data_IF_121311011414
#
_entry.id   IF_121311011414
#
_cell.length_a   1.000
_cell.length_b   1.000
_cell.length_c   1.000
_cell.angle_alpha   90.00
_cell.angle_beta   90.00
_cell.angle_gamma   90.00
#
_symmetry.space_group_name_H-M   'P 1'
#
loop_
_entity.id
_entity.type
_entity.pdbx_description
1 polymer ?
#
# COMPACT_ATOMS: atom_id res chain seq x y z
N UNK A 1 -3.97 -6.99 -55.32
CA UNK A 1 -3.71 -5.23 -54.22
C UNK A 1 -3.34 -6.33 -52.55
N UNK A 2 -2.20 -6.25 -52.35
CA UNK A 2 -1.23 -6.83 -51.47
C UNK A 2 -2.15 -5.56 -50.20
N UNK A 3 -2.64 -5.35 -49.32
CA UNK A 3 -2.67 -4.35 -47.95
C UNK A 3 -0.74 -4.58 -47.16
N UNK A 4 -0.36 -4.13 -47.33
CA UNK A 4 0.88 -3.89 -46.53
C UNK A 4 0.05 -2.91 -45.11
N UNK A 5 0.00 -4.20 -44.15
CA UNK A 5 -0.31 -3.49 -42.84
C UNK A 5 0.73 -3.29 -42.24
N UNK A 6 1.95 -2.61 -42.65
CA UNK A 6 2.69 -2.14 -41.71
C UNK A 6 2.48 -1.47 -40.87
N UNK A 7 1.46 -1.21 -39.83
CA UNK A 7 2.14 -0.36 -38.83
C UNK A 7 2.95 0.25 -37.80
N UNK A 8 3.36 1.07 -38.38
CA UNK A 8 4.62 1.94 -38.23
C UNK A 8 4.64 2.33 -36.77
N UNK A 9 4.67 1.76 -35.61
CA UNK A 9 4.47 2.19 -34.19
C UNK A 9 5.30 3.94 -34.21
N UNK A 10 4.55 4.71 -34.59
CA UNK A 10 5.74 5.85 -34.13
C UNK A 10 5.38 5.95 -32.31
N UNK A 11 6.77 5.85 -31.94
CA UNK A 11 7.34 6.24 -30.48
C UNK A 11 7.69 7.66 -30.29
N UNK A 12 7.12 8.15 -29.16
CA UNK A 12 7.38 9.79 -28.55
C UNK A 12 8.04 9.38 -27.36
N UNK A 13 9.39 10.21 -27.71
CA UNK A 13 9.79 10.05 -26.33
C UNK A 13 9.79 11.56 -25.10
N UNK A 14 9.21 11.65 -24.48
CA UNK A 14 8.75 12.45 -23.44
C UNK A 14 10.10 12.68 -22.29
N UNK A 15 10.99 14.31 -22.81
CA UNK A 15 11.67 14.44 -22.59
C UNK A 15 11.23 15.20 -20.94
N UNK A 16 10.36 15.70 -20.89
CA UNK A 16 10.17 15.89 -19.43
C UNK A 16 8.19 16.98 -19.40
N UNK A 17 7.50 16.92 -18.43
CA UNK A 17 6.62 17.57 -18.40
C UNK A 17 6.68 18.91 -17.55
N UNK A 18 5.86 19.53 -17.91
CA UNK A 18 5.94 21.03 -17.34
C UNK A 18 4.89 20.97 -16.41
N UNK A 19 4.62 20.49 -14.91
CA UNK A 19 3.91 21.06 -13.83
C UNK A 19 4.10 22.01 -12.84
N UNK A 20 3.19 23.05 -13.25
CA UNK A 20 3.46 23.68 -11.75
C UNK A 20 2.44 24.33 -11.10
N UNK A 21 1.93 24.77 -9.72
CA UNK A 21 0.69 24.60 -9.19
C UNK A 21 1.06 26.10 -8.16
N UNK A 22 0.76 27.16 -8.48
CA UNK A 22 1.01 28.28 -8.03
C UNK A 22 0.14 28.53 -7.49
N UNK A 23 -0.29 28.88 -5.98
CA UNK A 23 -0.86 29.50 -5.04
C UNK A 23 -0.94 30.90 -5.03
N UNK A 24 -2.47 31.51 -4.66
CA UNK A 24 -2.32 32.90 -4.65
C UNK A 24 -1.50 33.53 -3.12
N UNK A 25 -1.43 32.70 -1.99
CA UNK A 25 -0.92 33.02 -0.59
C UNK A 25 0.17 32.24 -0.64
N UNK A 26 0.86 32.60 0.81
CA UNK A 26 1.69 31.62 1.40
C UNK A 26 1.00 31.23 2.54
N UNK A 27 0.21 29.81 1.85
CA UNK A 27 -0.82 28.83 2.46
C UNK A 27 0.06 28.00 3.25
N UNK A 28 -0.12 26.74 4.31
CA UNK A 28 0.22 26.00 5.12
C UNK A 28 0.18 24.80 4.33
N UNK A 29 1.07 24.08 3.70
CA UNK A 29 1.38 22.74 3.26
C UNK A 29 1.41 21.48 3.67
N UNK A 30 1.02 20.80 3.64
CA UNK A 30 1.33 19.00 4.20
C UNK A 30 2.62 18.07 3.38
N UNK A 31 3.49 18.05 3.27
CA UNK A 31 4.53 17.62 2.34
C UNK A 31 5.09 16.14 2.74
N UNK A 32 4.82 14.96 2.43
CA UNK A 32 5.69 14.27 2.49
C UNK A 32 6.84 14.00 1.98
N UNK A 33 7.85 14.45 3.00
CA UNK A 33 9.33 14.45 1.77
C UNK A 33 9.86 13.07 1.80
N UNK A 34 10.68 12.76 0.62
CA UNK A 34 11.63 12.07 0.74
C UNK A 34 12.57 11.69 1.77
N UNK A 35 12.18 10.32 1.79
CA UNK A 35 13.39 9.78 2.85
C UNK A 35 14.81 9.50 2.79
N UNK A 36 15.25 9.28 1.23
CA UNK A 36 16.75 8.65 0.72
C UNK A 36 17.12 10.08 0.16
N UNK A 37 17.42 11.24 1.03
CA UNK A 37 18.05 12.00 0.18
C UNK A 37 19.40 11.96 -0.56
N UNK A 38 19.93 11.07 -1.05
CA UNK A 38 21.38 10.58 -2.26
C UNK A 38 19.97 10.03 -3.55
N UNK A 39 18.77 9.45 -3.45
CA UNK A 39 18.28 9.31 -4.38
C UNK A 39 16.55 9.33 -4.03
N UNK A 40 16.41 10.61 -4.14
CA UNK A 40 15.30 11.09 -3.93
C UNK A 40 13.65 10.07 -4.59
N UNK A 41 13.99 9.69 -5.73
CA UNK A 41 13.05 9.20 -6.25
C UNK A 41 13.51 7.61 -5.90
N UNK A 42 14.04 7.01 -5.35
CA UNK A 42 14.07 5.70 -4.90
C UNK A 42 14.11 5.08 -3.44
N UNK A 43 12.45 4.98 -3.23
CA UNK A 43 12.30 4.97 -2.02
C UNK A 43 10.50 4.24 -1.54
N UNK A 44 10.30 3.61 -0.36
CA UNK A 44 9.13 3.13 0.13
C UNK A 44 8.14 4.02 -0.25
N UNK A 45 8.22 5.15 -0.21
CA UNK A 45 6.87 6.24 -0.42
C UNK A 45 5.71 5.79 1.19
N UNK A 46 7.05 6.07 2.00
CA UNK A 46 6.79 6.38 3.66
C UNK A 46 6.77 7.21 4.15
N UNK A 47 6.22 8.21 4.86
CA UNK A 47 6.51 9.16 5.49
C UNK A 47 5.91 10.11 6.37
N UNK A 48 6.10 10.86 7.48
CA UNK A 48 5.30 11.40 7.96
C UNK A 48 4.82 13.01 7.80
N UNK A 49 3.90 13.63 7.61
CA UNK A 49 4.19 14.77 7.06
C UNK A 49 4.35 16.25 7.67
N UNK A 50 5.73 17.13 7.11
CA UNK A 50 5.94 18.42 7.60
C UNK A 50 5.19 19.26 7.15
N UNK A 51 4.68 20.06 8.24
CA UNK A 51 3.50 20.64 8.30
C UNK A 51 4.46 22.56 8.12
N UNK A 52 4.29 23.30 6.99
CA UNK A 52 5.09 24.57 7.07
C UNK A 52 4.16 25.29 5.72
N UNK A 53 4.12 26.80 5.91
CA UNK A 53 4.27 27.90 5.23
C UNK A 53 4.74 27.20 3.79
N UNK A 54 4.12 27.15 2.51
CA UNK A 54 4.95 27.03 1.02
C UNK A 54 6.16 28.00 1.04
N UNK A 55 6.93 28.77 1.52
CA UNK A 55 7.72 30.12 1.61
C UNK A 55 9.03 29.71 2.19
N UNK A 56 8.13 28.86 3.60
CA UNK A 56 9.61 28.02 4.13
C UNK A 56 9.23 26.83 4.10
N UNK A 57 9.18 25.90 2.95
CA UNK A 57 8.93 24.56 2.67
C UNK A 57 10.03 24.54 1.91
N UNK A 58 10.77 23.23 2.63
CA UNK A 58 12.32 22.58 2.00
C UNK A 58 12.10 22.72 0.66
N UNK A 59 13.33 23.14 -0.20
CA UNK A 59 13.13 22.54 -1.57
C UNK A 59 13.61 21.14 -1.77
N UNK A 60 12.68 20.16 -1.38
CA UNK A 60 13.08 18.57 -1.39
C UNK A 60 11.71 17.94 -2.18
N UNK A 61 12.23 16.91 -2.86
CA UNK A 61 11.81 16.23 -3.69
C UNK A 61 9.92 15.46 -2.00
N UNK A 62 9.01 16.04 -2.49
CA UNK A 62 7.66 15.22 -1.53
C UNK A 62 7.35 14.69 -2.85
N UNK A 63 6.51 13.25 -2.24
CA UNK A 63 5.64 12.67 -2.90
C UNK A 63 4.62 12.75 -2.92
N UNK A 64 3.56 12.35 -3.75
CA UNK A 64 2.05 12.69 -3.38
C UNK A 64 1.30 11.86 -2.73
N UNK A 65 -0.14 11.79 -2.17
CA UNK A 65 -0.76 12.99 -1.85
C UNK A 65 -0.10 14.10 -1.15
N UNK A 66 0.11 15.64 -1.49
CA UNK A 66 0.39 16.26 -1.12
C UNK A 66 -1.00 17.40 -0.77
N UNK A 67 -1.36 18.10 0.04
CA UNK A 67 -2.64 18.97 0.61
C UNK A 67 -2.04 20.06 1.01
N UNK A 68 -2.40 21.39 0.23
CA UNK A 68 -2.24 23.20 0.75
C UNK A 68 -3.65 23.15 1.12
N UNK A 69 -3.63 24.05 2.82
CA UNK A 69 -4.57 24.83 3.24
C UNK A 69 -4.69 26.47 2.56
N UNK A 70 -5.58 26.45 1.87
CA UNK A 70 -5.81 27.86 1.09
C UNK A 70 -6.75 28.33 2.48
N UNK A 71 -7.05 28.18 3.41
CA UNK A 71 -7.76 28.71 4.65
C UNK A 71 -9.24 28.51 4.30
N UNK A 72 -10.17 28.75 3.01
CA UNK A 72 -11.15 28.86 2.49
C UNK A 72 -11.45 27.16 2.11
N UNK A 73 -10.87 26.86 1.56
CA UNK A 73 -10.75 25.37 1.01
C UNK A 73 -9.22 24.74 0.79
N UNK A 74 -9.28 23.46 1.42
CA UNK A 74 -7.90 22.43 0.71
C UNK A 74 -7.94 22.17 -0.80
N UNK A 75 -6.55 22.61 -1.26
CA UNK A 75 -6.20 21.57 -2.46
C UNK A 75 -5.24 20.85 -2.03
N UNK A 76 -5.59 19.34 -2.63
CA UNK A 76 -5.19 18.62 -2.57
C UNK A 76 -4.64 17.66 -3.76
N UNK A 77 -2.92 17.69 -3.87
CA UNK A 77 -2.80 17.43 -5.64
C UNK A 77 -2.63 15.88 -5.45
N UNK A 78 -3.06 15.02 -6.56
CA UNK A 78 -3.18 13.93 -7.03
C UNK A 78 -3.23 13.25 -8.05
N UNK A 79 -3.12 12.37 -8.77
CA UNK A 79 -2.80 11.49 -10.14
C UNK A 79 -3.88 10.57 -10.00
N UNK A 80 -3.62 10.47 -11.30
CA UNK A 80 -4.63 8.89 -12.22
C UNK A 80 -4.84 8.29 -13.29
N UNK A 81 -4.60 7.45 -13.50
CA UNK A 81 -4.54 6.15 -14.52
C UNK A 81 -2.92 6.36 -15.14
N UNK A 82 -2.31 6.09 -14.42
CA UNK A 82 -0.18 6.40 -15.03
C UNK A 82 -0.44 5.45 -16.32
N UNK A 83 -1.09 4.35 -16.25
CA UNK A 83 -0.57 2.88 -17.25
C UNK A 83 1.08 3.13 -17.24
N UNK A 84 1.36 2.90 -18.25
CA UNK A 84 3.01 3.55 -18.90
C UNK A 84 3.68 4.88 -18.90
N UNK A 85 3.56 5.58 -17.79
CA UNK A 85 3.87 6.72 -17.60
C UNK A 85 4.25 6.96 -15.97
N UNK A 86 5.52 7.99 -15.88
CA UNK A 86 6.07 8.01 -14.60
C UNK A 86 5.13 8.87 -13.64
N UNK A 87 4.75 8.30 -12.45
CA UNK A 87 4.34 9.14 -11.23
C UNK A 87 4.92 10.80 -11.38
N UNK A 88 4.47 11.42 -10.49
CA UNK A 88 4.39 12.55 -10.18
C UNK A 88 4.78 12.86 -8.76
N UNK A 89 6.78 13.76 -8.00
CA UNK A 89 6.59 14.40 -7.29
C UNK A 89 6.16 15.93 -7.29
N UNK A 90 6.33 16.47 -5.82
CA UNK A 90 6.38 17.92 -6.23
C UNK A 90 6.97 18.37 -5.80
N UNK A 91 8.23 19.55 -5.73
CA UNK A 91 9.37 20.10 -5.21
C UNK A 91 8.89 21.64 -4.90
N UNK A 92 8.68 22.35 -3.56
CA UNK A 92 7.94 23.27 -3.06
C UNK A 92 9.33 24.39 -3.88
N UNK A 93 9.51 25.35 -4.87
CA UNK A 93 10.34 26.47 -5.12
C UNK A 93 10.62 27.80 -3.93
N UNK A 94 10.58 27.29 -2.55
CA UNK A 94 10.66 28.49 -1.76
C UNK A 94 10.02 29.48 -2.11
N UNK A 95 8.93 29.89 -2.30
CA UNK A 95 7.74 30.79 -2.07
C UNK A 95 6.17 30.33 -2.30
N UNK A 96 5.75 30.09 -3.41
CA UNK A 96 4.17 29.78 -3.40
C UNK A 96 3.58 28.61 -4.80
N UNK A 97 4.85 28.36 -4.86
CA UNK A 97 4.56 27.28 -6.47
C UNK A 97 5.03 25.88 -5.83
N UNK A 98 4.37 24.87 -6.19
CA UNK A 98 4.62 23.32 -5.91
C UNK A 98 5.20 22.71 -7.49
N UNK A 99 6.33 22.35 -7.75
CA UNK A 99 6.46 21.79 -9.02
C UNK A 99 6.83 20.35 -9.42
N UNK A 100 5.68 19.84 -10.11
CA UNK A 100 5.93 18.83 -10.67
C UNK A 100 7.48 18.36 -11.15
N UNK A 101 7.90 16.80 -10.57
CA UNK A 101 9.37 16.41 -10.55
C UNK A 101 8.56 14.84 -11.21
N UNK A 102 9.49 14.27 -12.16
CA UNK A 102 9.06 12.40 -12.65
C UNK A 102 10.53 11.98 -12.19
N UNK A 103 10.57 10.62 -12.33
CA UNK A 103 11.48 10.13 -12.49
C UNK A 103 11.84 9.70 -13.80
N UNK A 104 13.45 10.07 -14.23
CA UNK A 104 13.93 9.73 -15.50
C UNK A 104 13.55 8.21 -16.02
N UNK A 105 13.24 7.97 -17.57
CA UNK A 105 13.38 6.51 -17.93
C UNK A 105 14.28 5.34 -17.35
N UNK A 106 14.15 4.38 -16.80
CA UNK A 106 15.53 3.73 -16.18
C UNK A 106 16.34 3.19 -17.60
N UNK A 107 17.34 3.35 -18.13
CA UNK A 107 18.89 2.89 -19.07
C UNK A 107 19.39 1.64 -18.08
N UNK A 108 19.60 1.21 -16.99
CA UNK A 108 20.28 0.34 -15.98
C UNK A 108 19.84 0.15 -15.08
N UNK A 109 19.76 -0.90 -14.61
CA UNK A 109 19.08 -1.39 -13.42
C UNK A 109 20.13 -2.67 -12.70
N UNK A 110 20.31 -2.36 -11.45
CA UNK A 110 20.59 -3.90 -11.26
C UNK A 110 20.13 -4.16 -9.48
N UNK A 111 20.44 -5.55 -9.10
CA UNK A 111 19.52 -6.25 -8.07
C UNK A 111 20.14 -6.12 -6.71
N UNK A 112 19.68 -5.62 -5.40
CA UNK A 112 20.12 -5.78 -4.06
C UNK A 112 20.43 -7.09 -3.84
N UNK A 113 22.02 -7.65 -3.80
CA UNK A 113 22.15 -8.94 -3.54
C UNK A 113 21.29 -9.68 -2.11
N UNK A 114 20.66 -8.72 -1.23
CA UNK A 114 19.97 -9.88 -0.08
C UNK A 114 18.60 -10.08 -0.62
N UNK A 115 17.71 -9.47 -1.43
CA UNK A 115 16.44 -9.16 -1.82
C UNK A 115 16.07 -10.03 -2.98
N UNK A 116 16.94 -9.63 -3.90
CA UNK A 116 16.79 -9.44 -5.09
C UNK A 116 16.02 -8.45 -5.97
N UNK A 117 15.31 -6.95 -4.95
CA UNK A 117 14.83 -6.05 -5.55
C UNK A 117 15.66 -5.30 -6.39
N UNK A 118 14.95 -4.75 -7.74
CA UNK A 118 15.24 -4.17 -8.92
C UNK A 118 15.83 -2.78 -8.13
N UNK A 119 16.85 -2.08 -8.66
CA UNK A 119 17.07 -0.74 -8.47
C UNK A 119 18.15 0.56 -9.99
N UNK A 120 17.92 1.49 -9.92
CA UNK A 120 18.47 1.86 -11.62
C UNK A 120 20.00 2.40 -10.50
N UNK A 121 20.55 2.32 -11.31
CA UNK A 121 21.66 2.73 -11.65
C UNK A 121 22.06 4.01 -12.66
N UNK A 122 21.66 3.84 -13.64
CA UNK A 122 22.07 5.01 -14.71
C UNK A 122 20.61 5.01 -15.57
N UNK A 123 20.41 6.02 -15.62
CA UNK A 123 18.77 6.81 -15.64
C UNK A 123 19.04 7.65 -17.41
N UNK A 124 18.17 7.31 -18.48
CA UNK A 124 17.94 8.25 -19.52
C UNK A 124 17.89 9.57 -19.03
N UNK A 125 17.89 10.94 -20.13
CA UNK A 125 17.30 12.25 -19.80
C UNK A 125 16.01 12.65 -20.88
N UNK A 126 15.56 11.72 -20.51
CA UNK A 126 13.89 11.74 -20.60
C UNK A 126 13.18 10.78 -19.74
N UNK A 127 11.96 10.74 -19.23
CA UNK A 127 10.91 10.71 -18.33
C UNK A 127 9.78 9.45 -19.22
N UNK A 128 9.74 9.58 -20.24
CA UNK A 128 8.93 8.21 -20.78
C UNK A 128 9.14 8.15 -22.54
N UNK A 129 8.90 7.28 -22.55
CA UNK A 129 9.11 6.96 -23.93
C UNK A 129 7.51 5.59 -24.11
N UNK A 130 6.75 6.62 -25.27
CA UNK A 130 5.14 5.88 -25.22
C UNK A 130 4.58 5.63 -26.55
N UNK A 131 3.59 5.38 -26.85
CA UNK A 131 2.92 5.61 -28.38
C UNK A 131 2.37 6.46 -28.71
N UNK A 132 2.88 7.25 -29.43
CA UNK A 132 1.90 8.89 -29.97
C UNK A 132 0.21 8.71 -29.88
N UNK A 133 -0.41 7.84 -29.89
CA UNK A 133 -1.76 7.78 -29.56
C UNK A 133 -2.33 7.39 -28.68
N UNK A 134 -1.93 7.72 -27.07
CA UNK A 134 -2.43 7.26 -26.16
C UNK A 134 -3.22 8.55 -25.00
N UNK A 135 -3.60 8.47 -24.24
CA UNK A 135 -4.48 9.33 -23.15
C UNK A 135 -3.08 9.47 -22.23
N UNK A 136 -2.56 10.49 -21.48
CA UNK A 136 -2.22 10.35 -20.72
C UNK A 136 -2.57 10.94 -18.62
N UNK A 137 -1.60 10.42 -17.61
CA UNK A 137 -2.15 10.49 -16.61
C UNK A 137 -3.03 11.50 -16.71
N UNK A 138 -3.67 11.97 -15.63
CA UNK A 138 -4.65 12.83 -14.71
C UNK A 138 -3.58 13.51 -13.91
N UNK A 139 -3.60 14.58 -14.05
CA UNK A 139 -2.80 15.41 -12.68
C UNK A 139 -4.11 16.54 -11.64
N UNK A 140 -4.60 15.70 -11.03
CA UNK A 140 -6.01 16.60 -9.85
C UNK A 140 -5.73 17.53 -9.17
N UNK A 141 -6.06 18.44 -9.21
CA UNK A 141 -6.60 19.17 -7.72
C UNK A 141 -7.81 19.53 -7.70
N UNK A 142 -7.65 18.32 -6.25
CA UNK A 142 -9.10 18.48 -5.41
C UNK A 142 -9.17 19.46 -4.36
N UNK A 143 -10.28 19.94 -4.66
CA UNK A 143 -10.78 20.98 -3.76
C UNK A 143 -11.65 20.54 -3.05
N UNK A 144 -11.57 20.99 -1.78
CA UNK A 144 -12.48 20.45 -0.79
C UNK A 144 -12.74 21.79 0.40
N UNK A 145 -14.25 21.89 0.96
CA UNK A 145 -14.00 23.42 1.61
C UNK A 145 -14.55 22.82 2.91
N UNK A 146 -14.90 21.65 2.98
CA UNK A 146 -14.73 21.09 4.69
C UNK A 146 -13.73 19.74 5.02
N UNK A 147 -12.83 19.33 5.87
CA UNK A 147 -12.02 18.25 5.98
C UNK A 147 -13.00 17.24 5.65
N UNK A 148 -14.22 17.22 6.26
CA UNK A 148 -15.35 15.95 6.31
C UNK A 148 -14.91 15.39 5.08
N UNK A 149 -14.87 15.90 3.49
CA UNK A 149 -14.95 15.68 2.40
C UNK A 149 -13.97 15.17 2.06
N UNK A 150 -12.38 15.03 2.45
CA UNK A 150 -11.35 14.69 2.06
C UNK A 150 -11.46 13.16 2.06
N UNK A 151 -11.58 12.15 3.29
CA UNK A 151 -11.26 10.92 3.03
C UNK A 151 -12.71 10.28 1.92
N UNK A 152 -13.35 10.74 1.99
CA UNK A 152 -13.83 10.09 1.06
C UNK A 152 -14.45 10.53 -0.36
N UNK A 153 -13.05 11.33 -0.71
CA UNK A 153 -12.76 11.58 -2.35
C UNK A 153 -12.66 10.40 -2.76
N UNK A 154 -13.05 10.55 -4.19
CA UNK A 154 -13.06 9.44 -5.14
C UNK A 154 -12.85 9.38 -6.43
N UNK A 155 -12.23 10.92 -6.29
CA UNK A 155 -11.96 11.35 -7.99
C UNK A 155 -10.53 10.72 -8.62
N UNK A 156 -9.79 10.13 -7.84
CA UNK A 156 -8.92 9.53 -8.52
C UNK A 156 -8.98 7.58 -9.15
N UNK A 157 -10.18 7.15 -8.06
CA UNK A 157 -10.75 6.39 -8.90
C UNK A 157 -11.97 6.19 -9.79
N UNK A 158 -12.57 7.90 -9.90
CA UNK A 158 -13.65 7.97 -10.86
C UNK A 158 -12.76 8.46 -12.10
N UNK A 159 -11.27 8.58 -12.63
CA UNK A 159 -11.08 9.01 -13.07
C UNK A 159 -10.10 8.09 -14.05
N UNK A 160 -9.58 6.69 -13.34
CA UNK A 160 -8.85 5.94 -13.57
C UNK A 160 -9.88 5.03 -14.76
N UNK A 161 -8.95 4.51 -15.67
CA UNK A 161 -9.50 3.39 -16.89
C UNK A 161 -10.64 2.41 -15.95
N UNK A 162 -11.38 2.24 -17.09
CA UNK A 162 -12.75 1.14 -16.31
C UNK A 162 -12.26 -0.44 -16.37
N UNK A 163 -12.66 -0.94 -15.51
CA UNK A 163 -12.14 -2.66 -15.01
C UNK A 163 -12.27 -3.25 -16.50
N UNK A 164 -10.70 -3.69 -16.70
CA UNK A 164 -10.46 -4.78 -18.13
C UNK A 164 -10.37 -6.45 -17.40
N UNK A 165 -10.68 -6.83 -16.50
CA UNK A 165 -10.80 -8.30 -16.22
C UNK A 165 -12.06 -9.11 -16.11
N UNK A 166 -13.65 -8.14 -16.41
CA UNK A 166 -15.12 -8.26 -16.59
C UNK A 166 -15.11 -8.98 -15.17
N UNK A 167 -16.09 -9.79 -15.22
CA UNK A 167 -16.32 -11.00 -13.76
C UNK A 167 -14.90 -10.46 -12.76
N UNK A 168 -15.42 -10.04 -11.48
CA UNK A 168 -14.82 -9.76 -10.31
C UNK A 168 -15.32 -10.61 -8.99
N UNK A 169 -15.92 -10.93 -9.55
CA UNK A 169 -17.06 -12.13 -8.09
C UNK A 169 -16.31 -12.78 -7.61
N UNK A 170 -15.41 -13.33 -8.16
CA UNK A 170 -14.39 -14.65 -6.84
C UNK A 170 -13.23 -13.67 -6.15
N UNK A 171 -13.01 -12.15 -6.67
CA UNK A 171 -12.27 -11.30 -5.46
C UNK A 171 -13.12 -11.45 -4.37
N UNK A 172 -12.07 -11.47 -3.30
CA UNK A 172 -12.91 -11.88 -2.03
C UNK A 172 -12.10 -10.66 -1.02
N UNK A 173 -12.60 -9.54 -0.57
CA UNK A 173 -12.29 -8.68 0.77
C UNK A 173 -12.21 -9.82 1.84
N UNK A 174 -11.47 -9.31 2.65
CA UNK A 174 -11.03 -10.15 3.92
C UNK A 174 -10.07 -9.73 4.95
N UNK A 175 -10.50 -10.37 6.35
CA UNK A 175 -9.30 -9.83 7.25
C UNK A 175 -8.38 -10.68 7.58
N UNK A 176 -7.09 -10.46 7.71
CA UNK A 176 -5.41 -11.23 8.15
C UNK A 176 -5.01 -11.24 8.94
N UNK A 177 -4.81 -12.51 8.98
CA UNK A 177 -3.67 -12.63 10.75
C UNK A 177 -2.31 -12.97 9.56
N UNK A 178 -1.29 -11.62 10.19
CA UNK A 178 -0.26 -11.74 9.56
C UNK A 178 0.96 -11.35 10.94
N UNK A 179 2.18 -12.10 10.20
CA UNK A 179 3.34 -12.97 11.16
C UNK A 179 4.56 -11.93 10.84
N UNK A 180 4.25 -11.10 10.17
CA UNK A 180 5.80 -10.19 9.87
C UNK A 180 5.86 -9.43 11.36
N UNK A 181 4.79 -8.42 11.41
CA UNK A 181 5.07 -7.31 11.98
C UNK A 181 5.43 -7.63 13.72
N UNK A 182 4.78 -8.86 14.31
CA UNK A 182 5.37 -9.89 15.22
C UNK A 182 6.51 -10.29 15.83
N UNK A 183 7.10 -10.41 14.58
CA UNK A 183 8.69 -11.40 14.05
C UNK A 183 7.74 -12.89 14.79
N UNK A 184 6.94 -13.65 14.02
CA UNK A 184 6.46 -14.37 14.42
C UNK A 184 6.39 -14.96 15.58
N UNK A 185 6.15 -14.08 16.85
CA UNK A 185 6.42 -14.21 18.39
C UNK A 185 5.40 -15.21 19.11
N UNK A 186 5.36 -16.10 18.78
CA UNK A 186 3.56 -16.64 19.56
C UNK A 186 4.43 -17.27 21.21
N UNK A 187 3.96 -16.74 22.17
CA UNK A 187 4.23 -17.35 23.37
C UNK A 187 3.51 -18.28 23.79
N UNK A 188 3.77 -18.69 25.13
CA UNK A 188 3.45 -20.02 25.65
C UNK A 188 2.83 -20.93 24.64
N UNK A 189 3.29 -21.40 23.57
CA UNK A 189 2.92 -22.49 22.92
C UNK A 189 3.76 -23.60 23.10
N UNK A 190 3.87 -25.41 22.82
CA UNK A 190 4.48 -26.03 22.94
C UNK A 190 5.47 -26.43 21.73
N UNK A 191 5.86 -25.31 21.10
CA UNK A 191 6.73 -25.26 19.81
C UNK A 191 7.82 -24.37 20.10
N UNK A 192 8.81 -24.07 18.91
CA UNK A 192 8.98 -23.42 18.79
C UNK A 192 8.95 -22.29 17.36
N UNK A 193 8.22 -20.71 18.17
CA UNK A 193 7.52 -19.94 16.94
C UNK A 193 8.76 -19.57 15.86
N UNK A 194 8.29 -19.09 14.48
CA UNK A 194 9.32 -19.18 13.49
C UNK A 194 8.49 -19.40 12.44
N UNK A 195 9.11 -19.12 11.22
CA UNK A 195 8.80 -19.51 10.09
C UNK A 195 8.28 -21.26 9.67
N UNK A 196 7.70 -21.91 10.25
CA UNK A 196 7.76 -23.48 10.58
C UNK A 196 5.85 -24.06 9.97
N UNK A 197 5.98 -24.95 10.32
CA UNK A 197 4.82 -25.52 9.86
C UNK A 197 3.72 -25.51 10.93
N UNK A 198 4.24 -25.57 12.64
CA UNK A 198 3.52 -25.74 13.73
C UNK A 198 3.04 -23.80 14.11
N UNK A 199 3.78 -23.19 13.42
CA UNK A 199 3.37 -21.68 13.48
C UNK A 199 2.12 -21.19 12.50
N UNK A 200 2.69 -21.80 11.30
CA UNK A 200 1.01 -21.22 10.54
C UNK A 200 0.16 -22.51 10.75
N UNK A 201 0.40 -23.65 11.12
CA UNK A 201 -1.35 -24.22 11.51
C UNK A 201 -1.95 -22.89 12.94
N UNK A 202 -0.56 -22.50 13.93
CA UNK A 202 -1.43 -22.02 14.87
C UNK A 202 -2.25 -20.38 14.14
N UNK A 203 -1.68 -19.48 13.18
CA UNK A 203 -2.15 -18.92 12.59
C UNK A 203 -3.61 -18.95 12.44
N UNK A 204 -3.59 -20.12 11.31
CA UNK A 204 -4.74 -20.68 10.60
C UNK A 204 -6.12 -20.72 11.68
N UNK A 205 -5.42 -21.88 12.88
CA UNK A 205 -6.51 -21.72 13.33
C UNK A 205 -6.64 -20.75 14.60
N UNK A 206 -5.97 -19.83 14.62
CA UNK A 206 -6.38 -18.40 15.19
C UNK A 206 -7.16 -17.77 14.24
N UNK A 207 -7.29 -17.71 12.61
CA UNK A 207 -7.83 -16.97 12.02
C UNK A 207 -9.54 -17.49 11.97
N UNK A 208 -9.66 -19.18 12.09
CA UNK A 208 -10.70 -19.90 11.49
C UNK A 208 -11.38 -19.34 12.81
N UNK A 209 -10.93 -19.61 14.08
CA UNK A 209 -12.09 -19.12 15.29
C UNK A 209 -12.25 -17.79 15.17
N UNK A 210 -11.53 -17.18 14.97
CA UNK A 210 -12.02 -15.49 15.09
C UNK A 210 -12.68 -15.08 13.47
N UNK A 211 -12.87 -15.97 12.60
CA UNK A 211 -13.62 -15.55 11.76
C UNK A 211 -12.72 -14.49 10.36
N UNK A 212 -11.45 -14.64 10.79
CA UNK A 212 -10.42 -14.21 9.73
C UNK A 212 -10.47 -15.08 8.11
N UNK A 213 -10.75 -14.54 7.40
CA UNK A 213 -10.60 -15.06 6.07
C UNK A 213 -8.74 -15.69 5.23
N UNK A 214 -7.96 -15.09 5.71
CA UNK A 214 -6.40 -15.30 5.20
C UNK A 214 -5.43 -15.48 6.58
N UNK A 215 -4.07 -15.76 5.99
CA UNK A 215 -3.12 -15.73 6.24
C UNK A 215 -2.19 -15.56 5.58
N UNK A 216 -1.46 -14.24 5.80
CA UNK A 216 0.15 -14.22 4.99
C UNK A 216 0.79 -14.73 5.60
N UNK A 217 1.64 -15.59 4.44
CA UNK A 217 2.80 -16.08 4.95
C UNK A 217 3.87 -15.01 3.84
N UNK A 218 4.69 -14.10 5.19
CA UNK A 218 5.54 -13.06 4.88
C UNK A 218 7.09 -13.36 4.51
N UNK A 219 8.00 -12.47 4.46
CA UNK A 219 8.91 -12.85 3.73
C UNK A 219 9.62 -13.87 4.70
N UNK A 220 10.20 -15.00 3.73
CA UNK A 220 10.77 -16.02 4.37
C UNK A 220 10.39 -17.22 3.81
N UNK A 221 9.34 -17.70 3.32
CA UNK A 221 8.62 -19.07 3.07
C UNK A 221 9.39 -19.47 1.44
N UNK A 222 10.35 -18.55 1.32
CA UNK A 222 11.25 -18.55 0.03
C UNK A 222 12.59 -18.17 0.57
N UNK A 223 14.11 -18.39 -0.54
CA UNK A 223 14.98 -17.84 0.25
C UNK A 223 14.99 -16.35 -0.54
N UNK A 224 14.50 -15.68 -0.05
CA UNK A 224 14.89 -13.81 -1.18
C UNK A 224 16.31 -13.62 -1.44
N UNK A 225 17.05 -14.21 -0.95
CA UNK A 225 18.53 -14.07 -2.01
C UNK A 225 18.80 -14.52 -3.47
N UNK A 226 18.10 -16.04 -3.22
CA UNK A 226 17.59 -16.66 -4.60
C UNK A 226 17.01 -15.99 -5.71
N UNK A 227 16.10 -15.16 -5.34
CA UNK A 227 15.05 -14.33 -6.09
C UNK A 227 14.60 -15.92 -6.59
N UNK A 228 14.12 -17.07 -6.24
CA UNK A 228 13.32 -18.08 -6.99
C UNK A 228 12.28 -18.34 -5.47
N UNK A 229 11.41 -17.73 -6.18
CA UNK A 229 9.94 -17.58 -5.10
C UNK A 229 9.10 -19.29 -5.74
N UNK A 230 9.36 -20.09 -6.46
CA UNK A 230 8.89 -21.39 -6.93
C UNK A 230 9.74 -22.67 -6.00
N UNK A 231 10.94 -22.14 -5.73
CA UNK A 231 11.25 -23.20 -4.78
C UNK A 231 11.43 -22.73 -3.28
N UNK A 232 10.36 -24.08 -2.33
CA UNK A 232 9.87 -23.30 -0.74
C UNK A 232 10.41 -23.87 0.15
N UNK A 233 11.38 -23.22 1.16
CA UNK A 233 12.42 -23.73 2.08
C UNK A 233 11.86 -25.10 2.80
N UNK A 234 13.01 -26.02 3.31
CA UNK A 234 12.23 -27.29 3.43
C UNK A 234 11.96 -27.60 5.01
N UNK A 235 11.49 -26.10 5.93
CA UNK A 235 10.99 -25.83 6.62
C UNK A 235 8.85 -26.26 6.74
N UNK A 236 8.80 -26.04 5.49
CA UNK A 236 7.38 -25.78 4.85
C UNK A 236 6.70 -26.71 3.94
N UNK A 237 5.84 -27.26 4.48
CA UNK A 237 4.68 -28.09 3.33
C UNK A 237 3.83 -26.93 2.94
N UNK A 238 3.98 -26.67 1.76
CA UNK A 238 3.46 -25.67 1.75
C UNK A 238 1.54 -26.39 1.13
N UNK A 239 1.66 -27.58 0.26
CA UNK A 239 0.56 -28.22 -0.11
C UNK A 239 -0.42 -28.60 1.49
N UNK A 240 0.58 -28.92 2.15
CA UNK A 240 -0.20 -29.80 3.37
C UNK A 240 -0.82 -27.92 4.17
N UNK A 241 -0.47 -26.68 4.30
CA UNK A 241 -0.92 -25.93 4.51
C UNK A 241 -2.02 -25.11 4.10
N UNK A 242 -2.11 -25.11 2.42
CA UNK A 242 -3.54 -25.60 1.74
C UNK A 242 -4.17 -26.07 2.25
N UNK A 243 -4.02 -27.72 1.94
CA UNK A 243 -5.21 -28.26 2.60
C UNK A 243 -5.68 -27.93 4.08
N UNK A 244 -5.01 -28.01 4.75
CA UNK A 244 -5.24 -27.83 6.31
C UNK A 244 -6.21 -26.07 6.18
N UNK A 245 -5.23 -24.97 5.80
CA UNK A 245 -6.22 -23.79 6.04
C UNK A 245 -7.73 -23.55 4.81
N UNK A 246 -8.08 -24.45 4.03
CA UNK A 246 -9.08 -24.79 3.42
C UNK A 246 -9.77 -26.16 4.25
N UNK A 247 -9.40 -26.41 5.10
CA UNK A 247 -10.02 -27.70 6.51
C UNK A 247 -10.97 -26.80 7.23
N UNK A 248 -10.33 -25.19 7.62
CA UNK A 248 -10.45 -24.58 8.09
C UNK A 248 -11.33 -23.24 8.11
N UNK A 249 -11.62 -23.17 6.80
CA UNK A 249 -12.00 -22.10 5.90
C UNK A 249 -11.27 -20.82 6.04
N UNK A 250 -9.71 -21.13 5.86
CA UNK A 250 -8.83 -19.62 5.89
C UNK A 250 -8.20 -20.18 4.64
N UNK A 251 -8.34 -19.05 3.59
CA UNK A 251 -6.96 -18.99 2.50
C UNK A 251 -5.85 -18.10 2.81
N UNK A 252 -4.69 -18.97 2.09
CA UNK A 252 -3.54 -18.26 2.23
C UNK A 252 -2.75 -17.19 0.75
N UNK A 253 -2.01 -16.35 1.43
CA UNK A 253 -1.26 -15.59 0.43
C UNK A 253 -0.30 -15.31 1.27
N UNK A 254 0.54 -15.09 -0.50
CA UNK A 254 2.07 -15.82 -0.23
C UNK A 254 3.08 -13.59 -0.76
N UNK A 255 3.82 -13.49 -0.23
CA UNK A 255 4.70 -12.23 -0.03
C UNK A 255 5.72 -12.87 -0.98
N UNK A 256 6.09 -11.82 -2.00
CA UNK A 256 7.20 -11.62 -2.62
C UNK A 256 7.43 -10.43 -3.03
N UNK A 257 8.66 -10.08 -3.79
CA UNK A 257 9.40 -8.87 -4.30
C UNK A 257 8.85 -8.85 -5.16
N UNK A 258 8.36 -7.52 -5.98
CA UNK A 258 7.94 -7.53 -7.30
C UNK A 258 8.58 -7.34 -8.53
N UNK A 259 9.97 -7.21 -8.59
CA UNK A 259 10.40 -8.07 -9.55
C UNK A 259 11.05 -9.52 -9.81
N UNK A 260 11.19 -10.19 -8.59
CA UNK A 260 11.39 -11.57 -8.42
C UNK A 260 9.80 -12.15 -8.92
N UNK A 261 8.40 -11.29 -8.72
CA UNK A 261 7.23 -12.22 -9.19
C UNK A 261 7.16 -11.85 -10.70
N UNK A 262 7.84 -10.92 -11.08
CA UNK A 262 8.03 -9.96 -12.50
C UNK A 262 8.90 -10.62 -13.45
N UNK A 263 9.59 -12.05 -12.73
CA UNK A 263 10.59 -12.37 -13.79
C UNK A 263 10.40 -13.57 -13.88
N UNK A 264 9.39 -14.38 -12.86
CA UNK A 264 8.59 -15.78 -13.22
C UNK A 264 7.14 -15.60 -13.44
N UNK A 265 7.09 -14.60 -13.89
CA UNK A 265 5.28 -14.39 -13.47
C UNK A 265 4.36 -15.61 -14.10
N UNK A 266 4.26 -15.95 -15.07
CA UNK A 266 2.86 -17.08 -15.62
C UNK A 266 3.32 -17.84 -15.01
N UNK A 267 4.39 -18.29 -14.46
CA UNK A 267 4.71 -19.99 -13.75
C UNK A 267 4.03 -19.40 -12.48
N UNK A 268 4.77 -18.52 -11.85
CA UNK A 268 4.63 -18.66 -10.60
C UNK A 268 2.77 -18.24 -10.16
N UNK A 269 1.82 -17.74 -10.85
CA UNK A 269 0.34 -17.14 -10.56
C UNK A 269 0.08 -18.55 -11.17
N UNK A 270 0.30 -19.29 -12.18
CA UNK A 270 -0.20 -20.81 -12.50
C UNK A 270 0.30 -21.41 -11.53
N UNK A 271 1.48 -22.08 -10.97
CA UNK A 271 1.57 -22.77 -10.02
C UNK A 271 1.18 -22.57 -8.55
N UNK A 272 0.94 -21.48 -8.32
CA UNK A 272 0.25 -20.86 -6.96
C UNK A 272 -1.14 -20.97 -6.90
N UNK A 273 -1.52 -20.76 -8.06
CA UNK A 273 -2.86 -20.91 -8.10
C UNK A 273 -3.69 -22.40 -8.52
N UNK A 274 -3.16 -23.19 -8.91
CA UNK A 274 -3.42 -24.93 -9.27
C UNK A 274 -3.27 -25.47 -7.96
N UNK A 275 -2.36 -24.98 -7.35
CA UNK A 275 -2.16 -25.74 -5.74
C UNK A 275 -3.30 -25.02 -5.01
N UNK A 276 -3.49 -23.85 -4.91
CA UNK A 276 -4.63 -23.24 -4.43
C UNK A 276 -4.61 -21.84 -3.17
N UNK A 277 -3.70 -21.38 -4.03
CA UNK A 277 -3.10 -20.08 -2.96
C UNK A 277 -4.34 -18.82 -3.54
N UNK A 278 -4.72 -18.13 -2.82
CA UNK A 278 -5.25 -16.71 -3.28
C UNK A 278 -4.70 -15.51 -3.51
N UNK A 279 -3.39 -15.46 -3.45
CA UNK A 279 -3.05 -13.84 -3.81
C UNK A 279 -1.27 -13.47 -3.50
N UNK A 280 -0.92 -12.80 -3.91
CA UNK A 280 0.20 -12.55 -3.30
C UNK A 280 0.08 -11.08 -2.68
N UNK A 281 0.92 -10.73 -1.84
CA UNK A 281 1.38 -9.69 -1.15
C UNK A 281 3.15 -9.47 -1.57
N UNK A 282 2.83 -7.84 -2.63
CA UNK A 282 4.12 -8.09 -3.56
C UNK A 282 4.91 -6.76 -2.77
N UNK A 283 6.14 -6.59 -2.96
CA UNK A 283 6.78 -5.84 -2.00
C UNK A 283 7.86 -5.44 -2.76
N UNK A 284 8.33 -4.36 -2.24
CA UNK A 284 10.13 -3.73 -2.91
C UNK A 284 9.62 -3.26 -3.96
N UNK A 285 8.69 -2.45 -4.49
CA UNK A 285 9.40 -1.57 -5.66
C UNK A 285 9.86 -0.66 -5.86
N UNK A 286 9.81 0.36 -4.74
CA UNK A 286 10.25 1.80 -4.43
C UNK A 286 10.83 2.90 -5.24
N UNK A 287 9.83 2.69 -6.21
CA UNK A 287 10.13 3.15 -7.21
C UNK A 287 8.49 3.57 -8.38
N UNK A 288 8.49 4.71 -8.73
CA UNK A 288 7.36 4.85 -10.19
C UNK A 288 7.56 5.98 -11.46
N UNK A 289 9.20 5.29 -11.68
CA UNK A 289 9.56 5.85 -13.30
C UNK A 289 8.17 4.70 -14.35
N UNK A 290 7.93 4.75 -15.31
CA UNK A 290 7.81 4.30 -16.62
C UNK A 290 7.70 2.78 -16.22
N UNK A 291 9.14 2.62 -16.05
CA UNK A 291 8.95 0.70 -16.06
C UNK A 291 8.64 0.28 -14.76
N UNK A 292 8.69 0.59 -13.85
CA UNK A 292 7.99 0.51 -12.74
C UNK A 292 6.21 0.29 -12.61
N UNK A 293 5.99 1.35 -13.22
CA UNK A 293 4.41 1.42 -13.30
C UNK A 293 3.79 0.41 -14.50
N UNK A 294 4.78 0.11 -15.70
CA UNK A 294 4.39 -0.46 -16.07
C UNK A 294 4.08 -2.04 -15.90
N UNK A 295 5.31 -2.80 -14.78
CA UNK A 295 5.42 -4.27 -13.78
C UNK A 295 4.00 -4.41 -13.45
N UNK A 296 4.09 -3.14 -12.65
CA UNK A 296 2.41 -3.35 -11.28
C UNK A 296 1.25 -3.82 -12.23
N UNK A 297 1.31 -2.88 -13.69
CA UNK A 297 0.26 -3.57 -14.92
C UNK A 297 0.00 -4.72 -15.03
N UNK A 298 1.64 -5.27 -15.73
CA UNK A 298 1.86 -6.20 -15.83
C UNK A 298 1.26 -7.43 -14.84
N UNK A 299 2.09 -7.49 -13.97
CA UNK A 299 1.83 -8.54 -12.60
C UNK A 299 -0.12 -8.52 -12.24
N UNK A 300 -0.67 -7.01 -12.29
CA UNK A 300 -2.48 -7.08 -12.12
C UNK A 300 -3.05 -8.08 -13.30
N UNK A 301 -2.68 -7.60 -14.57
CA UNK A 301 -3.29 -8.45 -15.62
C UNK A 301 -2.73 -9.82 -15.41
N UNK A 302 -1.69 -10.32 -15.21
CA UNK A 302 -1.61 -11.60 -15.42
C UNK A 302 -2.17 -12.07 -14.11
N UNK A 303 -2.08 -11.86 -12.66
CA UNK A 303 -3.04 -12.74 -11.39
C UNK A 303 -4.13 -12.55 -11.89
N UNK A 304 -4.65 -11.29 -12.24
CA UNK A 304 -6.64 -11.60 -12.47
C UNK A 304 -6.73 -12.97 -13.41
N UNK A 305 -5.78 -13.08 -14.72
CA UNK A 305 -5.96 -14.44 -15.15
C UNK A 305 -5.81 -15.61 -15.21
N UNK A 306 -5.59 -15.71 -13.38
CA UNK A 306 -5.22 -16.75 -12.41
C UNK A 306 -6.18 -16.92 -11.35
N UNK A 307 -6.58 -15.66 -11.17
CA UNK A 307 -7.68 -15.16 -9.80
C UNK A 307 -7.26 -14.93 -8.52
N UNK A 308 -5.81 -14.46 -8.86
CA UNK A 308 -5.06 -14.02 -7.74
C UNK A 308 -5.24 -12.50 -7.22
N UNK A 309 -5.34 -11.93 -6.29
CA UNK A 309 -5.29 -11.04 -5.75
C UNK A 309 -4.11 -10.91 -5.66
N UNK A 310 -3.85 -9.73 -5.30
CA UNK A 310 -2.66 -8.74 -5.05
C UNK A 310 -3.02 -7.51 -3.57
N UNK A 311 -1.97 -7.15 -2.51
CA UNK A 311 -1.76 -6.64 -1.84
C UNK A 311 -0.36 -5.82 -1.98
N UNK A 312 -0.48 -4.80 -2.36
CA UNK A 312 0.71 -3.90 -3.00
C UNK A 312 1.61 -3.49 -1.75
N UNK A 313 2.81 -3.70 -1.15
CA UNK A 313 3.87 -2.82 -0.42
C UNK A 313 5.35 -2.31 -0.84
N UNK A 314 5.45 -1.44 -0.07
CA UNK A 314 6.82 -0.67 -0.97
C UNK A 314 6.93 -0.45 -2.51
N UNK A 315 5.15 0.47 -2.30
CA UNK A 315 4.69 1.53 -3.70
C UNK A 315 4.42 2.57 -3.44
N UNK A 316 4.25 3.46 -4.14
CA UNK A 316 3.76 4.55 -4.37
C UNK A 316 2.29 4.87 -4.28
N UNK A 317 1.44 5.66 -3.77
CA UNK A 317 -0.15 6.00 -3.62
C UNK A 317 -1.01 5.05 -4.71
N UNK A 318 -2.32 4.74 -4.47
CA UNK A 318 -3.00 4.18 -5.28
C UNK A 318 -3.21 5.76 -6.43
N UNK A 319 -3.39 4.88 -8.24
CA UNK A 319 -3.53 6.09 -8.79
C UNK A 319 -4.51 5.42 -9.36
N UNK A 320 -5.62 4.55 -9.16
CA UNK A 320 -6.57 4.03 -9.43
C UNK A 320 -6.95 2.57 -10.45
N UNK A 321 -5.28 2.16 -10.20
CA UNK A 321 -5.43 0.44 -10.92
C UNK A 321 -6.19 -0.33 -10.45
N UNK A 322 -6.74 -0.19 -9.38
CA UNK A 322 -7.62 -0.79 -8.49
C UNK A 322 -9.32 -1.00 -8.91
N UNK A 323 -9.51 -0.05 -9.90
CA UNK A 323 -10.85 0.11 -11.25
C UNK A 323 -10.19 -0.60 -12.35
N UNK A 324 -8.79 -0.26 -12.71
CA UNK A 324 -9.19 -1.17 -13.78
C UNK A 324 -8.80 -2.92 -13.62
N UNK A 325 -8.03 -2.85 -12.40
CA UNK A 325 -7.67 -4.26 -12.00
C UNK A 325 -7.97 -4.70 -10.45
N UNK A 326 -9.44 -4.70 -10.43
CA UNK A 326 -9.91 -5.05 -8.61
C UNK A 326 -9.23 -6.13 -8.26
N UNK A 327 -8.23 -6.59 -8.47
CA UNK A 327 -7.90 -7.88 -8.23
C UNK A 327 -6.32 -7.64 -7.12
N UNK A 328 -6.25 -5.97 -7.54
CA UNK A 328 -5.69 -5.48 -6.77
C UNK A 328 -6.23 -4.80 -5.41
N UNK A 329 -6.25 -5.32 -4.47
CA UNK A 329 -7.26 -5.21 -3.31
C UNK A 329 -6.40 -4.30 -1.89
N UNK A 330 -5.60 -4.06 -1.98
CA UNK A 330 -4.92 -3.16 -1.27
C UNK A 330 -3.37 -2.57 -1.91
N UNK A 331 -2.75 -1.17 -1.03
CA UNK A 331 -1.54 -0.50 -1.01
C UNK A 331 -1.52 -0.08 0.66
N UNK A 332 0.17 -0.15 0.48
CA UNK A 332 0.70 0.91 1.68
C UNK A 332 0.76 1.92 1.32
N UNK A 333 1.92 2.63 0.84
CA UNK A 333 2.25 3.83 0.70
C UNK A 333 2.25 4.49 1.82
N UNK A 334 2.06 4.75 2.91
CA UNK A 334 1.38 5.21 4.41
C UNK A 334 2.57 4.77 5.82
N UNK A 335 3.21 5.76 6.39
CA UNK A 335 3.99 6.00 7.21
C UNK A 335 2.70 4.43 8.12
N UNK A 336 2.63 3.20 8.10
CA UNK A 336 1.84 2.33 9.07
C UNK A 336 2.70 2.07 10.34
N UNK A 337 2.02 0.69 10.87
CA UNK A 337 2.64 0.15 12.03
C UNK A 337 3.76 -0.19 11.46
N UNK A 338 4.34 -0.71 10.46
CA UNK A 338 5.55 -1.22 10.19
C UNK A 338 6.71 -0.45 10.70
N UNK A 339 6.53 0.75 10.31
CA UNK A 339 7.73 1.64 11.14
C UNK A 339 8.05 1.59 12.60
N UNK A 340 7.10 1.00 13.24
CA UNK A 340 6.79 1.04 14.62
C UNK A 340 7.98 0.31 15.43
N UNK A 341 8.72 -0.47 14.21
CA UNK A 341 9.83 -1.88 14.13
C UNK A 341 11.46 -0.98 14.54
N UNK A 342 11.45 -0.12 13.67
CA UNK A 342 12.48 0.80 14.07
C UNK A 342 12.30 2.56 13.89
N UNK A 343 11.22 3.35 13.89
CA UNK A 343 11.26 4.19 13.52
C UNK A 343 11.57 5.80 15.09
N UNK A 344 12.30 6.43 14.75
CA UNK A 344 12.80 8.00 15.46
C UNK A 344 11.39 7.90 16.60
N UNK A 345 11.78 8.07 17.62
CA UNK A 345 11.37 8.18 18.79
C UNK A 345 10.21 9.93 18.62
N UNK A 346 10.81 10.78 17.60
CA UNK A 346 10.02 11.49 17.16
C UNK A 346 9.19 11.83 16.83
N UNK A 347 8.92 10.56 15.96
CA UNK A 347 7.65 10.69 15.26
C UNK A 347 6.50 10.64 16.07
N UNK A 348 5.59 11.51 15.69
CA UNK A 348 3.99 11.62 16.52
C UNK A 348 3.17 10.76 15.99
N UNK A 349 3.27 9.30 16.03
CA UNK A 349 2.20 8.67 15.55
C UNK A 349 0.57 8.72 15.82
N UNK A 350 0.08 9.36 17.14
CA UNK A 350 -1.37 9.93 17.10
C UNK A 350 -1.91 10.98 16.54
N UNK A 351 -0.70 11.72 15.99
CA UNK A 351 -1.09 13.23 15.22
C UNK A 351 -1.32 12.61 13.87
N UNK A 352 0.15 11.67 13.38
CA UNK A 352 -0.22 10.93 12.36
C UNK A 352 -1.34 10.54 11.92
N UNK A 353 -1.92 10.02 12.69
CA UNK A 353 -3.02 8.94 12.53
C UNK A 353 -4.28 9.87 12.42
N UNK A 354 -4.27 11.27 12.89
CA UNK A 354 -5.55 12.23 12.43
C UNK A 354 -5.24 12.90 11.61
N UNK A 355 -3.88 12.89 10.91
CA UNK A 355 -3.59 13.60 9.70
C UNK A 355 -3.54 12.53 8.15
N UNK A 356 -3.27 11.13 7.89
CA UNK A 356 -2.73 10.71 6.93
C UNK A 356 -4.32 10.54 6.34
N UNK A 357 -5.15 10.15 7.35
CA UNK A 357 -6.86 9.64 6.65
C UNK A 357 -7.17 10.77 5.64
N UNK A 358 -6.87 11.92 6.08
CA UNK A 358 -7.47 13.11 5.26
C UNK A 358 -6.84 13.22 3.61
N UNK A 359 -5.54 13.18 4.02
CA UNK A 359 -4.58 13.28 2.47
C UNK A 359 -4.63 12.07 1.66
N UNK A 360 -4.05 10.99 2.66
CA UNK A 360 -3.07 9.43 1.82
C UNK A 360 -4.72 8.58 0.93
N UNK A 361 -6.03 8.71 2.17
CA UNK A 361 -7.10 8.24 1.66
C UNK A 361 -8.10 8.64 0.37
N UNK A 362 -7.46 9.83 0.00
CA UNK A 362 -8.12 10.19 -0.98
C UNK A 362 -7.30 9.95 -2.48
N UNK A 363 -6.22 9.13 -2.28
CA UNK A 363 -5.69 8.35 -3.18
C UNK A 363 -6.14 6.82 -3.50
N UNK A 364 -7.31 6.47 -2.08
CA UNK A 364 -8.18 5.03 -2.31
C UNK A 364 -7.93 4.33 -1.12
N UNK A 365 -7.70 2.90 -1.37
CA UNK A 365 -7.37 1.99 -0.27
C UNK A 365 -5.48 2.13 0.55
N UNK A 366 -5.85 1.72 1.76
CA UNK A 366 -4.95 1.49 2.52
C UNK A 366 -4.41 0.72 2.95
N UNK A 367 -3.23 -0.41 3.44
CA UNK A 367 -2.72 -1.10 4.28
C UNK A 367 -2.05 -0.53 5.43
N UNK A 368 -2.62 0.24 5.86
CA UNK A 368 -1.62 0.59 7.35
C UNK A 368 -1.34 -0.38 8.47
N UNK A 369 -1.79 -1.63 8.25
CA UNK A 369 -1.17 -2.81 9.56
C UNK A 369 -1.96 -2.99 10.73
N UNK A 370 -2.78 -2.10 11.11
CA UNK A 370 -3.35 -1.88 12.28
C UNK A 370 -3.57 -2.75 13.51
N UNK A 371 -3.82 -2.76 14.87
CA UNK A 371 -4.41 -3.65 15.37
C UNK A 371 -2.97 -4.31 16.57
N UNK A 372 -2.25 -3.82 16.78
CA UNK A 372 -1.23 -3.81 17.79
C UNK A 372 -1.76 -3.67 19.00
N UNK A 373 -2.08 -4.66 19.78
CA UNK A 373 -2.50 -5.38 21.58
C UNK A 373 -1.66 -4.82 22.34
N UNK A 374 -0.34 -4.43 22.05
CA UNK A 374 1.17 -3.87 22.95
C UNK A 374 1.01 -2.53 22.41
N UNK A 375 1.10 -1.32 23.35
CA UNK A 375 0.39 -0.26 23.17
C UNK A 375 1.50 0.78 24.24
N UNK A 376 2.47 1.84 23.97
CA UNK A 376 3.05 2.56 24.69
C UNK A 376 2.59 4.35 24.57
N UNK A 377 2.31 4.83 25.12
CA UNK A 377 2.62 6.54 25.72
C UNK A 377 4.29 6.90 24.81
N UNK A 378 3.87 8.07 23.83
CA UNK A 378 4.53 8.78 23.05
C UNK A 378 5.83 9.22 24.16
N UNK A 379 6.06 8.99 25.46
CA UNK A 379 6.84 9.33 26.36
C UNK A 379 7.58 8.02 26.47
N UNK A 380 7.41 6.86 26.44
CA UNK A 380 7.72 5.16 27.05
C UNK A 380 7.65 4.83 25.62
N UNK A 381 7.44 4.99 24.71
CA UNK A 381 7.76 4.26 23.06
C UNK A 381 9.12 4.19 23.29
N UNK A 382 9.80 3.10 22.78
CA UNK A 382 11.08 2.73 21.71
C UNK A 382 10.61 1.84 20.85
N UNK A 383 11.63 1.90 19.57
CA UNK A 383 11.13 0.63 18.58
C UNK A 383 11.59 -0.46 19.23
N UNK A 384 11.14 -1.18 18.61
CA UNK A 384 11.84 -3.11 18.91
C UNK A 384 11.31 -3.79 17.78
N UNK A 385 12.06 -4.29 17.32
CA UNK A 385 12.16 -5.21 16.48
C UNK A 385 11.19 -6.10 16.14
N UNK A 386 11.66 -7.12 16.97
CA UNK A 386 11.57 -8.07 17.71
C UNK A 386 10.16 -8.51 18.53
N UNK A 387 10.04 -7.16 18.95
CA UNK A 387 8.43 -7.15 19.86
C UNK A 387 8.03 -5.71 19.88
N UNK A 388 7.41 -5.38 18.35
CA UNK A 388 7.05 -4.05 18.49
C UNK A 388 5.63 -3.86 19.51
N UNK A 389 5.28 -2.56 19.35
CA UNK A 389 4.39 -1.55 20.13
C UNK A 389 3.75 -0.38 18.94
N UNK A 390 2.79 -0.28 19.39
CA UNK A 390 2.05 0.96 18.80
C UNK A 390 2.24 2.18 19.82
N UNK A 391 2.14 3.29 19.19
CA UNK A 391 2.07 4.63 20.11
C UNK A 391 0.91 5.47 19.83
N UNK A 392 0.21 5.27 21.40
CA UNK A 392 -0.86 5.52 21.65
C UNK A 392 -2.04 4.06 22.39
N UNK A 393 -2.47 4.14 22.22
CA UNK A 393 -3.88 3.33 22.98
C UNK A 393 -4.50 2.39 21.94
N UNK A 394 -5.10 1.10 22.83
CA UNK A 394 -5.53 -0.07 22.00
C UNK A 394 -6.95 0.66 21.45
N UNK A 395 -7.83 1.17 22.21
CA UNK A 395 -8.48 1.79 22.00
C UNK A 395 -8.74 2.78 19.85
N UNK A 396 -7.38 3.27 20.16
CA UNK A 396 -7.07 4.28 18.44
C UNK A 396 -6.45 2.78 17.56
N UNK A 397 -6.01 1.58 17.96
CA UNK A 397 -5.72 0.89 16.92
C UNK A 397 -7.18 0.10 16.46
N UNK A 398 -8.14 0.27 17.53
CA UNK A 398 -9.64 -0.65 17.37
C UNK A 398 -10.03 0.67 16.30
N UNK A 399 -10.05 1.69 16.22
CA UNK A 399 -10.23 2.47 15.71
C UNK A 399 -10.37 2.19 14.05
N UNK A 400 -9.01 1.99 13.98
CA UNK A 400 -8.21 2.35 12.52
C UNK A 400 -8.95 1.35 11.11
N UNK A 401 -9.62 0.08 12.12
CA UNK A 401 -10.44 -0.54 11.48
C UNK A 401 -11.56 -0.30 10.69
N UNK A 402 -12.43 0.96 11.22
CA UNK A 402 -13.24 1.83 10.48
C UNK A 402 -12.52 3.05 9.97
N UNK A 403 -11.47 3.65 10.31
CA UNK A 403 -11.39 4.79 9.97
C UNK A 403 -10.58 4.36 8.42
N UNK A 404 -9.91 3.61 8.48
CA UNK A 404 -9.09 3.16 7.43
C UNK A 404 -9.39 2.26 6.36
N UNK A 405 -9.77 2.70 4.82
CA UNK A 405 -10.94 1.78 4.16
C UNK A 405 -9.43 0.95 3.64
N UNK A 406 -9.92 -0.28 3.62
CA UNK A 406 -8.74 -1.87 3.63
C UNK A 406 -9.69 -2.74 3.52
N UNK A 407 -9.81 -3.07 2.09
CA UNK A 407 -10.43 -4.55 1.63
C UNK A 407 -10.00 -5.75 1.95
N UNK A 408 -8.37 -5.13 2.27
CA UNK A 408 -7.30 -6.89 2.30
C UNK A 408 -6.88 -6.01 4.13
N UNK A 409 -7.59 -6.56 5.21
CA UNK A 409 -7.23 -5.88 6.29
C UNK A 409 -6.38 -6.52 7.42
N UNK A 410 -5.17 -6.22 7.13
CA UNK A 410 -4.43 -6.83 8.19
C UNK A 410 -4.74 -6.96 9.74
N UNK A 411 -4.05 -7.89 10.47
CA UNK A 411 -4.09 -7.58 12.26
C UNK A 411 -2.32 -8.00 12.27
N UNK A 412 -1.96 -7.49 12.89
CA UNK A 412 -0.42 -7.30 12.99
C UNK A 412 0.00 -7.77 13.86
N UNK A 413 -0.65 -7.89 15.29
CA UNK A 413 0.02 -8.41 16.35
C UNK A 413 -0.17 -10.12 16.34
N UNK A 414 0.85 -10.79 16.98
CA UNK A 414 0.71 -12.32 17.39
C UNK A 414 -0.59 -12.40 18.00
N UNK A 415 -1.01 -14.04 17.13
CA UNK A 415 -2.33 -14.37 17.52
C UNK A 415 -2.43 -14.99 19.40
N UNK A 416 -1.53 -14.99 19.83
CA UNK A 416 -1.12 -15.26 21.45
C UNK A 416 -1.17 -13.78 22.19
N UNK A 417 -1.16 -13.18 21.56
CA UNK A 417 -1.29 -11.16 22.12
C UNK A 417 -2.51 -10.99 22.02
N UNK A 418 -3.88 -11.48 20.74
CA UNK A 418 -4.61 -10.89 20.40
C UNK A 418 -5.97 -12.38 21.65
N UNK A 419 -5.40 -13.46 21.69
CA UNK A 419 -6.07 -14.29 22.65
C UNK A 419 -6.43 -13.80 24.31
N UNK A 420 -5.35 -12.92 24.82
CA UNK A 420 -5.45 -12.39 25.93
C UNK A 420 -6.52 -11.04 26.10
N UNK A 421 -6.90 -10.77 24.77
CA UNK A 421 -7.40 -9.62 24.57
C UNK A 421 -8.76 -9.95 23.79
N UNK A 422 -9.51 -11.13 23.69
CA UNK A 422 -10.72 -11.58 23.12
C UNK A 422 -12.04 -10.06 22.40
N UNK A 423 -11.81 -9.81 23.44
CA UNK A 423 -13.18 -8.74 23.34
C UNK A 423 -12.61 -7.76 22.39
N UNK A 424 -11.26 -7.21 21.85
CA UNK A 424 -10.78 -6.61 20.89
C UNK A 424 -10.82 -7.23 19.66
N UNK A 425 -10.43 -8.83 19.36
CA UNK A 425 -10.68 -9.53 18.33
C UNK A 425 -12.27 -9.71 18.05
N UNK A 426 -13.16 -9.87 19.04
CA UNK A 426 -14.28 -9.83 18.54
C UNK A 426 -15.10 -8.44 17.80
N UNK A 427 -14.48 -7.46 18.33
CA UNK A 427 -14.83 -5.69 17.88
C UNK A 427 -14.32 -6.21 16.28
N UNK A 428 -12.75 -6.24 16.28
CA UNK A 428 -12.38 -6.57 14.46
C UNK A 428 -12.94 -7.49 13.71
N UNK A 429 -13.15 -8.44 14.21
CA UNK A 429 -14.44 -9.23 13.91
C UNK A 429 -15.50 -9.25 13.25
N UNK A 430 -16.07 -7.92 14.16
CA UNK A 430 -17.23 -7.72 13.78
C UNK A 430 -17.83 -6.64 12.94
N UNK A 431 -16.44 -5.99 12.42
CA UNK A 431 -16.20 -4.92 11.41
C UNK A 431 -16.23 -5.08 10.00
N UNK A 432 -17.01 -5.45 9.36
CA UNK A 432 -17.08 -5.44 7.92
C UNK A 432 -15.93 -4.70 7.07
N UNK A 433 -15.27 -5.71 6.44
CA UNK A 433 -14.68 -5.12 5.63
C UNK A 433 -14.82 -4.27 4.13
N UNK A 434 -16.00 -4.78 3.87
CA UNK A 434 -17.01 -3.85 2.48
C UNK A 434 -18.09 -3.28 2.92
N UNK A 435 -18.35 -1.79 3.12
CA UNK A 435 -19.92 -1.14 3.43
C UNK A 435 -20.12 -1.21 2.43
N UNK A 436 -21.54 -0.51 2.24
CA UNK A 436 -22.57 0.04 1.64
C UNK A 436 -22.30 1.96 1.50
N UNK A 437 -21.77 2.22 2.40
CA UNK A 437 -21.62 3.56 2.35
C UNK A 437 -20.65 3.97 3.67
N UNK A 438 -19.84 4.54 3.22
CA UNK A 438 -18.96 5.69 4.54
C UNK A 438 -18.97 7.05 4.53
N UNK A 439 -19.46 7.46 5.78
CA UNK A 439 -18.75 9.02 5.17
C UNK A 439 -18.25 9.84 6.81
N UNK A 440 -17.67 10.65 6.99
CA UNK A 440 -16.98 11.63 8.15
C UNK A 440 -17.95 11.98 8.82
N UNK A 441 -18.23 12.18 9.84
CA UNK A 441 -19.42 12.58 10.36
C UNK A 441 -19.11 13.99 11.08
N UNK A 442 -17.82 13.69 11.81
CA UNK A 442 -16.98 15.17 12.21
C UNK A 442 -15.08 14.60 12.29
N UNK A 443 -14.78 15.88 11.96
CA UNK A 443 -13.45 15.83 12.39
C UNK A 443 -12.92 17.22 11.63
N UNK A 444 -11.14 17.41 12.01
CA UNK A 444 -10.02 18.10 11.61
C UNK A 444 -9.06 17.80 11.42
N UNK A 445 -8.56 17.87 10.45
CA UNK A 445 -6.92 17.30 9.44
C UNK A 445 -6.18 17.89 10.67
N UNK A 446 -5.60 16.94 11.13
CA UNK A 446 -4.49 17.02 12.34
C UNK A 446 -4.93 17.13 13.69
N UNK A 447 -6.31 17.30 14.00
CA UNK A 447 -6.86 17.57 15.25
C UNK A 447 -7.88 16.09 15.70
N UNK A 448 -8.38 15.14 15.10
CA UNK A 448 -9.60 14.30 14.90
C UNK A 448 -10.34 13.90 13.60
N UNK A 449 -10.91 12.65 13.70
CA UNK A 449 -11.64 12.31 12.68
C UNK A 449 -12.58 11.13 13.47
N UNK A 450 -13.72 11.24 12.73
CA UNK A 450 -15.00 10.39 13.29
C UNK A 450 -15.65 9.79 11.96
N UNK A 451 -15.54 8.74 11.61
CA UNK A 451 -16.13 7.71 10.94
C UNK A 451 -16.88 6.97 10.70
N UNK A 452 -18.21 6.67 10.18
CA UNK A 452 -19.52 6.19 10.32
C UNK A 452 -18.92 5.39 8.85
N UNK A 453 -19.53 4.06 9.29
CA UNK A 453 -19.76 2.99 8.11
C UNK A 453 -20.80 1.95 8.13
N UNK A 454 -21.44 2.22 7.01
CA UNK A 454 -23.02 1.30 7.09
C UNK A 454 -22.86 -0.16 6.28
N UNK A 455 -23.27 -0.89 6.94
CA UNK A 455 -23.77 -2.04 6.02
C UNK A 455 -24.79 -2.76 6.31
N UNK A 456 -25.45 -2.98 5.46
CA UNK A 456 -27.04 -2.81 5.90
C UNK A 456 -27.78 -2.59 6.68
N UNK A 457 -28.31 -3.03 7.77
CA UNK A 457 -28.48 -2.19 8.73
C UNK A 457 -27.98 -1.95 10.21
N UNK A 458 -26.76 -2.28 9.97
CA UNK A 458 -25.47 -2.15 11.05
C UNK A 458 -25.20 -0.73 11.15
N UNK A 459 -24.99 -0.06 11.37
CA UNK A 459 -23.77 1.23 11.75
C UNK A 459 -22.79 0.95 12.45
N UNK A 460 -21.66 1.05 12.06
CA UNK A 460 -20.50 1.05 12.92
C UNK A 460 -19.17 2.42 12.86
#
# INVERSE_FOLDING_TARGET
>A
MQKNNDEVFHYLIIKNEIAEFRFAGNYTAYLPYSTNKEKPMAMAFQNTYEVKPLSEAPQELAFLPVTVDCKQAKVTLLESDLEAYPGMFVQPDGKQTLKGVFAPYPKKTDFYPWRKQEYVTEAENYIARVKGNRTYPWRILAITEKDTEMPVNNLVYALSSPNRIGDCSWVKPGKVAWDWWNDWNLKGVPFKAGINMDTYKYYIDFASRNGLEYVVLDEGWYDPKSGDMLTVIPELDLPELIRYGKSKGVELVLWTVFNVLDSQLDEACRKYAEMGIKGFKVDFLDRDDQTAVEMIYRIAAKAAEYKLILDYHGIYKPTGLNRTYPNVVNYESVFGMEEMKWSEVEKNMPLYDVTFPYIRLMAGYVDYTPGAMRNLSKRDFQPMYSSPASMGTRCHQLAAYIVHDSPFTMLCDAPTNYLKEQECVDFISSIPVETDSTFIYSGKLGESIVTVRKKDINWY
#
